data_IF_861424840833
#
_entry.id   IF_861424840833
#
_cell.length_a   1.000
_cell.length_b   1.000
_cell.length_c   1.000
_cell.angle_alpha   90.00
_cell.angle_beta   90.00
_cell.angle_gamma   90.00
#
_symmetry.space_group_name_H-M   'P 1'
#
loop_
_entity.id
_entity.type
_entity.pdbx_description
1 polymer ?
#
# COMPACT_ATOMS: atom_id res chain seq x y z
N UNK A 1 12.60 9.84 -20.75
CA UNK A 1 14.04 10.96 -20.10
C UNK A 1 13.44 11.05 -18.58
N UNK A 2 14.36 10.56 -17.72
CA UNK A 2 13.86 10.36 -16.28
C UNK A 2 13.44 11.50 -15.88
N UNK A 3 12.41 11.63 -14.72
CA UNK A 3 12.00 12.77 -14.47
C UNK A 3 12.48 12.83 -12.81
N UNK A 4 13.05 11.90 -12.17
CA UNK A 4 13.76 12.15 -11.19
C UNK A 4 14.88 11.45 -11.29
N UNK A 5 15.81 11.33 -10.60
CA UNK A 5 17.63 10.63 -10.27
C UNK A 5 17.36 10.77 -9.36
N UNK A 6 17.90 9.90 -8.60
CA UNK A 6 18.33 9.03 -7.84
C UNK A 6 20.12 8.39 -7.52
N UNK A 7 20.89 9.11 -6.60
CA UNK A 7 21.89 9.12 -6.46
C UNK A 7 22.45 8.36 -5.45
N UNK A 8 22.91 6.81 -5.14
CA UNK A 8 23.06 5.97 -4.25
C UNK A 8 24.47 6.16 -4.01
N UNK A 9 24.95 6.85 -2.40
CA UNK A 9 26.13 6.85 -2.13
C UNK A 9 25.75 6.23 -0.27
N UNK A 10 25.05 5.30 -0.25
CA UNK A 10 24.67 4.91 1.03
C UNK A 10 25.95 3.75 1.45
N UNK A 11 26.57 3.75 2.21
CA UNK A 11 27.89 2.91 2.53
C UNK A 11 28.84 3.16 2.24
N UNK A 12 28.87 4.17 1.14
CA UNK A 12 30.02 4.43 0.59
C UNK A 12 31.07 5.59 1.85
N UNK A 13 32.01 4.49 2.39
CA UNK A 13 33.48 5.49 2.60
C UNK A 13 34.54 6.22 1.84
N UNK A 14 34.14 7.71 2.07
CA UNK A 14 34.58 8.86 1.30
C UNK A 14 35.82 8.51 2.03
N UNK A 15 37.09 7.89 1.78
CA UNK A 15 38.49 7.64 2.80
C UNK A 15 38.77 9.75 2.62
N UNK A 16 39.25 10.40 3.47
CA UNK A 16 40.01 11.81 3.45
C UNK A 16 40.72 11.86 2.53
N UNK A 17 41.15 11.18 1.91
CA UNK A 17 41.65 11.31 0.18
C UNK A 17 41.09 12.26 -0.62
N UNK A 18 41.85 13.27 -1.28
CA UNK A 18 41.53 14.17 -1.94
C UNK A 18 40.91 13.82 -3.23
N UNK A 19 41.40 12.47 -3.89
CA UNK A 19 40.89 12.04 -4.85
C UNK A 19 39.35 11.79 -4.61
N UNK A 20 39.09 11.12 -3.97
CA UNK A 20 37.52 10.18 -3.78
C UNK A 20 36.54 11.59 -3.59
N UNK A 21 36.35 12.93 -3.14
CA UNK A 21 35.60 13.73 -2.89
C UNK A 21 35.88 14.31 -4.60
N UNK A 22 37.23 14.37 -5.13
CA UNK A 22 37.54 15.33 -6.53
C UNK A 22 36.43 14.47 -7.53
N UNK A 23 36.35 12.97 -7.40
CA UNK A 23 35.98 12.29 -8.39
C UNK A 23 34.35 12.20 -8.05
N UNK A 24 33.67 11.79 -6.93
CA UNK A 24 32.19 12.51 -6.94
C UNK A 24 31.71 14.14 -7.28
N UNK A 25 32.46 14.70 -6.73
CA UNK A 25 32.21 16.18 -7.34
C UNK A 25 32.40 15.79 -8.88
N UNK A 26 32.64 15.44 -9.82
CA UNK A 26 32.60 15.39 -11.31
C UNK A 26 31.50 14.42 -11.45
N UNK A 27 31.57 13.03 -11.04
CA UNK A 27 30.08 12.35 -11.52
C UNK A 27 28.83 13.40 -10.98
N UNK A 28 28.83 14.17 -9.93
CA UNK A 28 27.71 15.14 -9.20
C UNK A 28 27.20 16.09 -10.43
N UNK A 29 28.65 16.81 -10.86
CA UNK A 29 28.44 17.66 -11.87
C UNK A 29 28.06 17.27 -13.18
N UNK A 30 28.04 16.00 -13.53
CA UNK A 30 28.12 15.25 -15.07
C UNK A 30 26.45 15.28 -14.82
N UNK A 31 26.11 14.58 -14.09
CA UNK A 31 25.01 14.27 -13.42
C UNK A 31 24.20 15.04 -13.89
N UNK A 32 24.28 16.06 -12.96
CA UNK A 32 23.36 17.75 -13.30
C UNK A 32 23.84 18.49 -14.59
N UNK A 33 24.22 18.55 -15.26
CA UNK A 33 24.48 18.89 -16.79
C UNK A 33 23.84 17.85 -17.48
N UNK A 34 23.90 16.31 -17.34
CA UNK A 34 23.33 15.91 -18.49
C UNK A 34 21.21 15.52 -18.14
N UNK A 35 21.49 16.02 -16.87
CA UNK A 35 19.79 15.92 -16.03
C UNK A 35 19.37 16.88 -16.09
N UNK A 36 19.65 18.12 -15.68
CA UNK A 36 19.24 19.53 -14.65
C UNK A 36 18.03 19.76 -15.58
N UNK A 37 18.28 19.77 -16.70
CA UNK A 37 17.30 20.39 -18.07
C UNK A 37 16.18 19.96 -17.75
N UNK A 38 15.99 18.31 -17.36
CA UNK A 38 14.86 17.90 -17.58
C UNK A 38 14.09 16.58 -16.38
N UNK A 39 15.17 16.58 -15.07
CA UNK A 39 14.70 16.17 -14.27
C UNK A 39 14.25 17.08 -13.16
N UNK A 40 13.06 17.13 -12.51
CA UNK A 40 12.20 17.46 -11.36
C UNK A 40 12.64 17.36 -10.32
N UNK A 41 13.61 16.58 -9.88
CA UNK A 41 13.93 15.89 -8.59
C UNK A 41 15.50 15.18 -8.39
N UNK A 42 16.53 15.78 -8.54
CA UNK A 42 17.31 15.38 -7.97
C UNK A 42 17.55 15.15 -7.07
N UNK A 43 18.19 13.48 -6.17
CA UNK A 43 18.30 13.29 -4.79
C UNK A 43 19.45 12.37 -4.53
N UNK A 44 20.11 12.89 -4.02
CA UNK A 44 21.28 11.72 -2.81
C UNK A 44 20.63 11.00 -1.82
N UNK A 45 21.18 10.07 -1.44
CA UNK A 45 20.79 9.01 -0.63
C UNK A 45 21.95 8.59 0.09
N UNK A 46 22.05 9.06 1.72
CA UNK A 46 22.94 8.79 2.52
C UNK A 46 22.64 7.90 3.95
N UNK A 47 23.48 7.69 4.37
CA UNK A 47 23.42 6.89 5.73
C UNK A 47 23.21 7.63 7.22
N UNK A 48 22.89 8.05 7.80
CA UNK A 48 23.03 9.04 9.27
C UNK A 48 24.35 8.11 9.93
N UNK A 49 24.42 6.92 10.03
CA UNK A 49 25.36 6.28 11.13
C UNK A 49 26.71 6.45 10.78
N UNK A 50 26.70 7.04 9.21
CA UNK A 50 28.49 7.73 9.34
C UNK A 50 28.82 8.68 9.67
N UNK A 51 29.52 8.72 11.03
CA UNK A 51 29.70 9.66 11.54
C UNK A 51 31.32 10.07 10.96
N UNK A 52 31.38 11.31 10.22
CA UNK A 52 33.12 11.82 9.96
C UNK A 52 33.45 11.80 11.56
N UNK A 53 34.30 10.31 11.39
CA UNK A 53 35.24 10.83 13.13
C UNK A 53 35.87 11.49 12.77
N UNK A 54 35.53 12.87 14.08
CA UNK A 54 36.40 13.53 14.19
C UNK A 54 37.49 12.76 14.98
N UNK A 55 38.70 12.59 14.67
CA UNK A 55 40.35 12.12 15.12
C UNK A 55 40.74 13.39 15.31
N UNK A 56 40.99 13.84 16.15
CA UNK A 56 42.20 14.02 16.86
C UNK A 56 42.29 15.82 17.11
N UNK A 57 43.07 15.99 18.27
CA UNK A 57 43.35 17.43 18.75
C UNK A 57 44.45 17.88 17.68
N UNK A 58 44.36 19.55 17.56
CA UNK A 58 45.55 20.04 17.28
C UNK A 58 46.12 20.12 15.61
N UNK A 59 45.64 21.10 14.73
CA UNK A 59 46.97 21.34 13.91
C UNK A 59 46.16 21.89 12.92
N UNK A 60 46.15 23.29 13.46
CA UNK A 60 45.97 24.49 11.66
C UNK A 60 46.26 23.78 10.49
N UNK A 61 44.99 23.23 9.84
CA UNK A 61 45.12 22.88 8.96
C UNK A 61 43.52 23.34 8.39
N UNK A 62 43.53 24.79 8.38
CA UNK A 62 42.43 25.18 7.15
C UNK A 62 42.90 25.12 5.73
N UNK A 63 42.04 23.07 5.61
CA UNK A 63 41.65 23.13 4.19
C UNK A 63 40.19 23.82 4.22
N UNK A 64 40.29 24.25 2.89
CA UNK A 64 39.20 24.81 2.07
C UNK A 64 38.23 23.78 2.07
N UNK A 65 37.27 23.82 2.78
CA UNK A 65 35.98 22.99 2.26
C UNK A 65 35.30 23.59 1.13
N UNK A 66 35.91 23.20 0.12
CA UNK A 66 36.00 24.19 -0.89
C UNK A 66 34.28 24.62 -1.69
N UNK A 67 34.52 25.71 -1.88
CA UNK A 67 33.39 26.61 -2.16
C UNK A 67 32.01 25.96 -3.44
N UNK A 68 32.83 24.90 -3.86
CA UNK A 68 32.12 24.39 -4.89
C UNK A 68 31.15 22.87 -4.74
N UNK A 69 31.76 22.62 -3.50
CA UNK A 69 30.43 21.58 -3.11
C UNK A 69 29.15 22.22 -2.38
N UNK A 70 29.85 23.00 -1.46
CA UNK A 70 28.50 23.28 -0.65
C UNK A 70 27.39 24.12 -1.83
N UNK A 71 28.14 24.52 -2.92
CA UNK A 71 26.90 25.19 -4.26
C UNK A 71 26.50 23.86 -4.96
N UNK A 72 26.79 22.55 -4.96
CA UNK A 72 26.88 22.02 -5.73
C UNK A 72 25.55 21.36 -4.68
N UNK A 73 25.69 21.19 -3.87
CA UNK A 73 24.36 20.21 -3.03
C UNK A 73 23.45 21.02 -2.71
N UNK A 74 23.05 22.60 -3.02
CA UNK A 74 22.17 22.94 -3.02
C UNK A 74 21.18 22.69 -4.40
N UNK A 75 21.83 21.99 -5.18
CA UNK A 75 20.69 21.78 -6.34
C UNK A 75 20.13 20.26 -6.48
N UNK A 76 20.53 19.57 -4.84
CA UNK A 76 20.42 18.17 -5.10
C UNK A 76 19.68 18.04 -3.46
N UNK A 77 18.78 17.39 -3.55
CA UNK A 77 18.08 17.07 -2.16
C UNK A 77 18.57 16.01 -1.58
N UNK A 78 19.27 16.28 -0.56
CA UNK A 78 20.08 15.16 0.45
C UNK A 78 19.57 14.27 1.19
N UNK A 79 18.53 13.08 1.07
CA UNK A 79 17.55 12.47 1.97
C UNK A 79 19.31 11.51 2.80
N UNK A 80 19.04 11.50 4.60
CA UNK A 80 19.70 10.93 5.16
C UNK A 80 19.31 9.88 6.20
N UNK A 81 18.95 8.99 6.05
CA UNK A 81 18.48 8.13 7.46
C UNK A 81 19.10 7.31 7.94
N UNK A 82 18.65 6.53 9.23
CA UNK A 82 19.42 5.57 9.87
C UNK A 82 19.42 3.90 8.74
N UNK A 83 18.89 4.03 7.62
CA UNK A 83 18.42 3.16 7.27
C UNK A 83 17.77 3.09 5.70
N UNK A 84 18.02 1.90 4.82
CA UNK A 84 17.84 2.29 3.26
C UNK A 84 16.35 2.34 3.16
N UNK A 85 15.49 1.53 3.93
CA UNK A 85 14.00 1.50 3.93
C UNK A 85 13.38 3.05 3.98
N UNK A 86 14.02 3.76 5.54
CA UNK A 86 13.49 4.87 5.23
C UNK A 86 14.15 5.75 4.27
N UNK A 87 15.12 5.69 3.93
CA UNK A 87 15.52 7.06 2.97
C UNK A 87 14.65 6.37 1.68
N UNK A 88 14.61 5.51 1.05
CA UNK A 88 13.44 4.96 0.22
C UNK A 88 11.94 5.70 0.12
N UNK A 89 11.68 5.08 1.54
CA UNK A 89 10.46 5.59 1.89
C UNK A 89 10.22 7.02 1.91
N UNK A 90 10.84 8.05 2.76
CA UNK A 90 11.30 9.67 2.39
C UNK A 90 11.31 10.13 1.09
N UNK A 91 11.60 9.36 0.18
CA UNK A 91 12.58 10.00 -1.45
C UNK A 91 10.86 9.43 -2.42
N UNK A 92 10.03 8.12 -1.83
CA UNK A 92 8.98 7.79 -2.62
C UNK A 92 7.87 9.02 -2.27
N UNK A 93 7.99 9.33 -0.80
CA UNK A 93 7.04 10.30 -1.04
C UNK A 93 7.22 11.89 -1.32
N UNK A 94 8.39 12.27 -1.21
CA UNK A 94 8.50 13.24 -2.30
C UNK A 94 8.37 13.12 -4.39
N UNK A 95 8.79 11.92 -4.30
CA UNK A 95 8.26 11.42 -5.45
C UNK A 95 6.67 11.70 -5.92
N UNK A 96 6.09 10.92 -5.31
CA UNK A 96 4.64 11.22 -4.90
C UNK A 96 4.12 12.79 -5.00
N UNK A 97 4.51 13.77 -4.30
CA UNK A 97 4.43 15.20 -3.74
C UNK A 97 4.43 15.82 -5.50
N UNK A 98 5.27 15.31 -6.33
CA UNK A 98 5.58 15.85 -7.64
C UNK A 98 5.18 15.46 -8.96
N UNK A 99 4.29 14.00 -8.32
CA UNK A 99 3.55 13.14 -9.02
C UNK A 99 4.37 12.79 -10.32
N UNK A 100 5.41 12.23 -9.66
CA UNK A 100 6.72 11.88 -10.36
C UNK A 100 6.64 10.66 -10.93
N UNK A 101 6.99 9.85 -11.83
CA UNK A 101 7.12 8.38 -11.95
C UNK A 101 8.14 7.91 -12.92
N UNK A 102 8.78 8.30 -13.38
CA UNK A 102 10.18 7.95 -13.88
C UNK A 102 11.29 8.27 -13.72
N UNK A 103 11.92 7.20 -13.31
CA UNK A 103 13.14 7.16 -12.16
C UNK A 103 14.10 6.78 -12.51
N UNK A 104 15.82 7.65 -12.40
CA UNK A 104 16.84 6.77 -12.74
C UNK A 104 17.35 6.64 -11.71
N UNK A 105 18.09 5.15 -11.43
CA UNK A 105 18.84 5.34 -10.38
C UNK A 105 20.28 5.15 -10.08
N UNK A 106 21.01 5.76 -9.99
CA UNK A 106 22.48 5.80 -10.39
C UNK A 106 23.31 4.96 -9.16
N UNK A 107 23.59 4.38 -9.38
CA UNK A 107 23.75 2.89 -8.03
C UNK A 107 25.47 2.39 -8.14
N UNK A 108 26.32 2.44 -6.71
CA UNK A 108 26.89 1.52 -7.25
C UNK A 108 27.13 0.04 -7.80
N UNK A 109 27.51 -0.59 -8.65
CA UNK A 109 27.57 -1.80 -9.48
C UNK A 109 27.28 -2.76 -8.26
N UNK A 110 28.04 -3.16 -6.94
CA UNK A 110 27.65 -3.90 -6.00
C UNK A 110 26.22 -4.08 -5.14
N UNK A 111 25.75 -2.64 -5.71
CA UNK A 111 24.61 -2.59 -4.53
C UNK A 111 23.22 -2.83 -5.59
N UNK A 112 23.42 -2.51 -6.96
CA UNK A 112 22.57 -2.87 -7.87
C UNK A 112 21.11 -3.58 -7.59
N UNK A 113 21.45 -4.81 -6.96
CA UNK A 113 20.56 -5.90 -7.24
C UNK A 113 20.16 -5.46 -5.52
N UNK A 114 20.45 -5.45 -4.22
CA UNK A 114 19.79 -4.88 -3.14
C UNK A 114 19.22 -3.50 -2.92
N UNK A 115 19.32 -2.54 -3.56
CA UNK A 115 18.54 -1.57 -4.17
C UNK A 115 17.30 -1.63 -5.04
N UNK A 116 17.33 -2.49 -5.49
CA UNK A 116 16.20 -2.96 -6.41
C UNK A 116 15.21 -3.64 -6.02
N UNK A 117 15.63 -4.95 -4.69
CA UNK A 117 15.01 -5.56 -3.62
C UNK A 117 14.61 -4.56 -2.99
N UNK A 118 14.85 -3.31 -2.36
CA UNK A 118 13.93 -2.50 -1.50
C UNK A 118 12.72 -1.74 -2.17
N UNK A 119 13.08 -1.51 -3.88
CA UNK A 119 12.10 -0.94 -4.26
C UNK A 119 11.19 -1.82 -4.54
N UNK A 120 11.25 -2.90 -5.07
CA UNK A 120 10.61 -3.82 -5.38
C UNK A 120 9.40 -4.18 -4.30
N UNK A 121 9.93 -3.65 -3.20
CA UNK A 121 8.79 -3.96 -2.03
C UNK A 121 8.39 -2.35 -2.15
N UNK A 122 8.80 -1.31 -2.00
CA UNK A 122 8.22 0.09 -1.39
C UNK A 122 7.65 0.89 -2.66
N UNK A 123 7.74 0.36 -3.94
CA UNK A 123 7.58 1.06 -5.18
C UNK A 123 6.15 -0.31 -5.96
N UNK A 124 5.59 0.28 -6.80
CA UNK A 124 4.58 -0.19 -7.75
C UNK A 124 4.98 -0.45 -9.01
N UNK A 125 4.22 -0.45 -9.97
CA UNK A 125 4.34 -0.61 -11.48
C UNK A 125 3.80 0.85 -11.99
N UNK A 126 3.04 1.56 -10.98
CA UNK A 126 3.28 2.87 -11.45
C UNK A 126 4.53 3.94 -11.60
N UNK A 127 5.69 3.00 -10.79
CA UNK A 127 6.90 3.56 -11.39
C UNK A 127 7.66 3.06 -12.11
N UNK A 128 8.82 3.86 -13.06
CA UNK A 128 9.35 2.94 -14.30
C UNK A 128 11.08 3.32 -13.86
N UNK A 129 11.39 2.58 -13.61
CA UNK A 129 13.23 2.64 -13.25
C UNK A 129 14.19 2.16 -14.06
N UNK A 130 15.04 3.29 -14.31
CA UNK A 130 15.93 2.87 -15.14
C UNK A 130 17.24 2.80 -14.11
N UNK A 131 18.39 2.04 -14.74
CA UNK A 131 19.47 1.74 -13.76
C UNK A 131 21.20 2.49 -14.10
N UNK A 132 21.87 2.86 -13.49
CA UNK A 132 23.26 3.27 -14.40
C UNK A 132 23.89 3.16 -13.05
N UNK A 133 25.38 2.83 -13.50
CA UNK A 133 26.23 2.24 -12.26
C UNK A 133 27.36 3.54 -12.42
N UNK A 134 27.23 3.86 -10.46
CA UNK A 134 27.83 4.98 -10.56
C UNK A 134 29.50 4.68 -10.25
N UNK A 135 29.99 5.13 -11.77
CA UNK A 135 31.72 5.16 -11.65
C UNK A 135 32.07 5.93 -10.73
N UNK A 136 32.14 5.31 -9.48
CA UNK A 136 33.71 5.69 -8.61
C UNK A 136 34.99 4.82 -8.72
N UNK A 137 35.97 5.27 -9.49
CA UNK A 137 37.37 4.90 -9.63
C UNK A 137 37.74 4.44 -7.80
N UNK A 138 37.81 3.73 -7.14
CA UNK A 138 38.43 3.29 -5.84
C UNK A 138 39.67 2.76 -6.53
N UNK A 139 40.81 3.19 -6.74
CA UNK A 139 41.94 2.92 -6.72
C UNK A 139 42.38 2.73 -5.16
N UNK A 140 42.41 0.77 -4.90
CA UNK A 140 43.07 0.63 -3.87
C UNK A 140 42.06 -0.83 -3.11
N UNK A 141 42.57 -1.89 -3.70
CA UNK A 141 42.21 -2.64 -3.49
C UNK A 141 41.75 -4.23 -4.11
N UNK A 142 41.99 -4.99 -4.71
CA UNK A 142 41.74 -5.70 -5.91
C UNK A 142 39.70 -6.66 -5.29
N UNK A 143 38.91 -5.77 -6.49
CA UNK A 143 37.64 -6.05 -6.56
C UNK A 143 38.33 -7.32 -7.59
N UNK A 144 37.91 -8.55 -7.12
CA UNK A 144 37.95 -10.01 -8.24
C UNK A 144 37.00 -9.15 -9.61
N UNK A 145 37.38 -9.35 -10.88
CA UNK A 145 36.50 -9.44 -11.86
C UNK A 145 35.48 -10.31 -11.29
N UNK A 146 33.75 -10.20 -11.61
CA UNK A 146 33.04 -10.57 -11.26
C UNK A 146 32.91 -11.69 -12.29
N UNK A 147 33.24 -12.71 -12.10
CA UNK A 147 32.16 -14.10 -12.87
C UNK A 147 31.17 -14.58 -11.88
N UNK A 148 30.10 -14.54 -12.33
CA UNK A 148 29.08 -15.12 -11.68
C UNK A 148 27.68 -13.75 -10.63
N UNK A 149 27.01 -13.19 -12.00
CA UNK A 149 25.61 -13.50 -12.18
C UNK A 149 25.28 -12.58 -10.18
N UNK A 150 24.71 -11.59 -10.43
CA UNK A 150 24.10 -11.05 -9.29
C UNK A 150 22.42 -11.24 -9.01
N UNK A 151 22.47 -12.13 -8.39
CA UNK A 151 21.13 -12.64 -7.60
C UNK A 151 21.62 -11.98 -6.47
N UNK A 152 20.51 -11.59 -5.57
CA UNK A 152 20.47 -11.53 -4.31
C UNK A 152 19.97 -12.83 -3.41
N UNK A 153 21.02 -13.24 -2.78
CA UNK A 153 20.50 -14.60 -2.03
C UNK A 153 18.89 -14.18 -1.00
N UNK A 154 18.25 -15.32 -0.86
CA UNK A 154 17.63 -15.70 0.41
C UNK A 154 17.77 -14.89 1.74
N UNK A 155 18.28 -14.85 2.16
CA UNK A 155 19.05 -13.89 3.56
C UNK A 155 18.64 -12.71 3.15
N UNK A 156 19.88 -12.10 2.27
CA UNK A 156 19.54 -10.69 2.14
C UNK A 156 18.25 -10.09 1.54
N UNK A 157 16.94 -11.16 0.84
CA UNK A 157 16.22 -10.35 0.66
C UNK A 157 15.32 -10.48 1.88
N UNK A 158 15.49 -11.35 3.00
CA UNK A 158 14.78 -11.52 4.18
C UNK A 158 15.15 -10.83 5.08
N UNK A 159 16.78 -10.00 4.94
CA UNK A 159 16.85 -8.32 5.35
C UNK A 159 16.32 -7.19 5.11
N UNK A 160 16.16 -7.18 3.69
CA UNK A 160 15.28 -6.59 3.03
C UNK A 160 14.11 -6.40 3.46
N UNK A 161 13.09 -7.30 3.79
CA UNK A 161 12.02 -7.37 3.78
C UNK A 161 11.69 -7.29 5.54
N UNK A 162 12.81 -7.46 6.33
CA UNK A 162 12.32 -7.27 7.77
C UNK A 162 12.58 -5.67 8.27
N UNK A 163 13.61 -4.89 7.50
CA UNK A 163 13.94 -3.84 7.33
C UNK A 163 13.05 -2.74 6.95
N UNK A 164 12.46 -2.90 5.82
CA UNK A 164 11.13 -2.05 5.34
C UNK A 164 9.79 -2.37 6.60
N UNK A 165 9.70 -3.95 6.93
CA UNK A 165 8.89 -4.07 8.28
C UNK A 165 8.77 -3.35 9.43
N UNK A 166 10.42 -3.45 9.71
CA UNK A 166 10.78 -2.86 10.78
C UNK A 166 10.45 -0.68 11.01
N UNK A 167 10.85 -0.95 9.80
CA UNK A 167 10.89 1.02 9.05
C UNK A 167 9.06 1.37 9.09
N UNK A 168 8.32 0.71 8.69
CA UNK A 168 6.93 1.02 8.51
C UNK A 168 5.76 0.45 9.79
N UNK A 169 6.88 -0.48 10.85
CA UNK A 169 6.02 -0.21 12.22
C UNK A 169 6.03 0.85 12.81
N UNK A 170 7.42 1.11 13.09
CA UNK A 170 7.86 2.18 13.32
C UNK A 170 7.21 3.78 13.23
N UNK A 171 6.49 4.06 12.16
CA UNK A 171 5.44 5.70 11.87
C UNK A 171 4.18 5.37 12.98
N UNK A 172 3.92 6.40 12.89
CA UNK A 172 3.08 6.76 13.64
C UNK A 172 1.32 6.44 12.57
N UNK A 173 0.41 6.57 12.96
CA UNK A 173 -0.49 6.99 12.17
C UNK A 173 -0.87 7.98 11.88
N UNK A 174 -0.79 8.19 10.29
CA UNK A 174 -0.86 9.31 9.94
C UNK A 174 -2.68 10.31 10.27
N UNK A 175 -3.62 10.24 10.28
CA UNK A 175 -4.54 11.05 10.52
C UNK A 175 -5.47 10.18 11.74
N UNK A 176 -5.73 10.95 12.82
CA UNK A 176 -6.68 10.20 13.48
C UNK A 176 -6.28 8.31 13.90
N UNK A 177 -7.35 8.20 14.92
CA UNK A 177 -7.17 7.01 15.62
C UNK A 177 -7.75 6.18 14.84
N UNK A 178 -7.62 4.83 14.90
CA UNK A 178 -7.89 3.37 13.73
C UNK A 178 -9.42 3.38 14.70
N UNK A 179 -10.65 3.39 13.85
CA UNK A 179 -11.81 3.44 14.65
C UNK A 179 -12.44 1.49 13.60
N UNK A 180 -13.25 0.98 14.45
CA UNK A 180 -13.81 -0.04 14.43
C UNK A 180 -14.98 0.37 14.49
N UNK A 181 -16.13 0.54 13.49
CA UNK A 181 -17.42 0.47 13.62
C UNK A 181 -17.95 -0.94 14.12
N UNK A 182 -18.81 -1.26 15.14
CA UNK A 182 -19.29 -2.45 15.54
C UNK A 182 -21.10 -2.08 15.69
N UNK A 183 -21.75 -3.18 15.17
CA UNK A 183 -22.79 -2.97 15.53
C UNK A 183 -23.39 -3.75 16.80
N UNK A 184 -24.75 -3.43 17.54
CA UNK A 184 -25.24 -3.81 18.69
C UNK A 184 -25.98 -5.11 18.17
N UNK A 185 -26.30 -5.53 17.12
CA UNK A 185 -26.94 -6.97 16.80
C UNK A 185 -26.33 -8.14 16.67
N UNK A 186 -24.87 -7.84 16.40
CA UNK A 186 -23.62 -9.19 16.07
C UNK A 186 -23.62 -9.73 17.60
N UNK A 187 -23.86 -10.84 17.99
CA UNK A 187 -23.64 -11.26 19.43
C UNK A 187 -22.26 -11.24 19.19
N UNK A 188 -21.33 -10.78 20.28
CA UNK A 188 -20.14 -10.89 21.04
C UNK A 188 -19.70 -11.86 20.91
N UNK A 189 -19.95 -13.04 20.29
CA UNK A 189 -19.10 -14.35 20.70
C UNK A 189 -18.64 -14.52 18.78
N UNK A 190 -18.23 -13.03 17.89
CA UNK A 190 -17.77 -12.73 17.21
C UNK A 190 -17.45 -12.04 17.01
N UNK A 191 -16.07 -11.26 16.51
CA UNK A 191 -15.82 -10.78 16.19
C UNK A 191 -15.81 -9.66 14.72
N UNK A 192 -16.46 -8.61 14.70
CA UNK A 192 -16.53 -7.68 13.80
C UNK A 192 -16.79 -6.40 14.27
N UNK A 193 -16.81 -5.80 12.63
CA UNK A 193 -16.47 -4.17 12.58
C UNK A 193 -16.34 -3.79 10.83
N UNK A 194 -16.77 -2.35 10.69
CA UNK A 194 -16.10 -1.70 9.73
C UNK A 194 -15.29 -0.33 10.15
N UNK A 195 -14.38 -0.86 9.53
CA UNK A 195 -13.14 0.21 9.77
C UNK A 195 -13.48 1.70 9.19
N UNK A 196 -13.13 2.18 9.73
CA UNK A 196 -12.96 3.99 9.05
C UNK A 196 -11.67 4.19 8.19
N UNK A 197 -11.44 5.32 7.59
CA UNK A 197 -10.06 5.85 7.16
C UNK A 197 -8.66 6.15 7.97
N UNK A 198 -8.91 6.33 8.71
CA UNK A 198 -8.05 6.49 10.12
C UNK A 198 -7.44 5.54 10.86
N UNK A 199 -6.38 5.84 11.24
CA UNK A 199 -5.27 4.88 11.86
C UNK A 199 -4.39 4.45 11.54
N UNK A 200 -3.77 4.75 9.84
CA UNK A 200 -3.26 3.76 8.98
C UNK A 200 -1.69 4.36 8.63
N UNK A 201 -0.92 4.57 7.46
CA UNK A 201 0.43 4.78 7.26
C UNK A 201 0.60 5.28 5.74
N UNK A 202 -1.04 5.02 5.27
CA UNK A 202 -1.03 5.33 3.98
C UNK A 202 -1.53 6.87 3.65
N UNK A 203 0.05 7.30 2.78
CA UNK A 203 -0.03 8.95 2.93
C UNK A 203 -0.01 9.25 1.76
N UNK A 204 -0.54 8.55 -0.01
CA UNK A 204 -0.85 9.05 -0.54
C UNK A 204 -2.62 9.73 -0.49
N UNK A 205 -3.30 10.73 -0.74
CA UNK A 205 -4.38 11.86 -0.46
C UNK A 205 -5.57 10.81 -0.49
N UNK A 206 -5.98 9.99 -1.97
CA UNK A 206 -6.83 9.59 -2.08
C UNK A 206 -6.86 8.27 -1.55
N UNK A 207 -5.80 7.50 -0.49
CA UNK A 207 -5.91 6.16 0.05
C UNK A 207 -5.76 6.25 1.66
N UNK A 208 -5.68 7.83 2.01
CA UNK A 208 -5.22 8.10 3.30
C UNK A 208 -6.28 7.97 4.51
N UNK A 209 -5.69 7.29 5.75
CA UNK A 209 -4.52 6.73 5.96
C UNK A 209 -4.63 5.25 6.20
N UNK A 210 -5.93 4.61 6.41
CA UNK A 210 -6.26 3.48 6.49
C UNK A 210 -6.63 2.42 5.34
N UNK A 211 -5.91 2.15 4.32
CA UNK A 211 -5.73 1.36 2.95
C UNK A 211 -6.02 0.06 3.36
N UNK A 212 -6.83 -0.97 3.08
CA UNK A 212 -6.52 -2.50 2.79
C UNK A 212 -6.89 -3.11 1.55
N UNK A 213 -6.03 -2.29 0.80
CA UNK A 213 -6.44 -2.43 -0.80
C UNK A 213 -5.13 -2.25 -1.59
N UNK A 214 -4.02 -2.96 -2.05
CA UNK A 214 -3.13 -2.59 -2.82
C UNK A 214 -3.41 -3.06 -4.49
N UNK A 215 -2.96 -2.85 -5.72
CA UNK A 215 -2.56 -3.23 -6.67
C UNK A 215 -1.92 -2.22 -7.88
N UNK A 216 -1.24 -3.28 -8.61
CA UNK A 216 -0.08 -2.99 -9.15
C UNK A 216 -0.29 -1.21 -10.19
N UNK A 217 -1.37 -1.11 -9.88
CA UNK A 217 -2.34 0.06 -10.88
C UNK A 217 -2.14 1.48 -9.73
N UNK A 218 -1.91 1.53 -8.82
CA UNK A 218 -2.13 2.38 -7.69
C UNK A 218 -0.21 2.71 -6.82
N UNK A 219 -0.29 4.09 -5.99
CA UNK A 219 0.88 4.09 -5.72
C UNK A 219 1.35 3.36 -4.59
N UNK A 220 0.30 2.77 -3.77
CA UNK A 220 0.31 2.56 -2.25
C UNK A 220 0.70 1.18 -2.61
N UNK A 221 2.33 0.90 -2.05
CA UNK A 221 2.03 -0.22 -1.94
C UNK A 221 1.99 -1.76 -1.44
N UNK A 222 2.31 -2.53 -1.66
CA UNK A 222 1.46 -3.91 -0.63
C UNK A 222 2.30 -3.85 0.85
N UNK A 223 3.68 -3.77 1.05
CA UNK A 223 3.78 -3.59 2.34
C UNK A 223 3.36 -2.60 3.08
N UNK A 224 3.11 -1.76 2.44
CA UNK A 224 2.16 -0.19 3.18
C UNK A 224 0.89 -0.69 3.96
N UNK A 225 0.01 -1.73 2.66
CA UNK A 225 -1.51 -2.37 3.16
C UNK A 225 -1.16 -2.97 4.08
N UNK A 226 -0.34 -4.60 4.05
CA UNK A 226 0.06 -4.75 5.03
C UNK A 226 0.41 -4.65 6.54
N UNK A 227 0.86 -3.74 6.62
CA UNK A 227 1.27 -2.46 7.74
C UNK A 227 -0.18 -2.51 8.34
N UNK A 228 -1.02 -1.86 7.68
CA UNK A 228 -2.51 -1.30 7.94
C UNK A 228 -3.15 -2.32 8.49
N UNK A 229 -2.87 -3.67 7.88
CA UNK A 229 -3.67 -4.97 8.21
C UNK A 229 -3.53 -5.42 9.49
N UNK A 230 -1.92 -5.59 9.70
CA UNK A 230 -1.11 -5.90 10.93
C UNK A 230 -1.69 -4.79 11.99
N UNK A 231 -2.16 -3.93 11.73
CA UNK A 231 -2.51 -2.67 12.73
C UNK A 231 -4.10 -2.95 13.19
N UNK A 232 -4.78 -3.68 11.73
CA UNK A 232 -6.52 -3.98 12.31
C UNK A 232 -6.04 -5.52 13.21
N UNK A 233 -5.36 -5.97 12.79
CA UNK A 233 -5.68 -7.51 13.32
C UNK A 233 -4.87 -7.17 15.24
N UNK A 234 -4.44 -6.50 15.38
CA UNK A 234 -3.16 -5.89 16.51
C UNK A 234 -4.65 -4.90 17.48
N UNK A 235 -5.75 -4.25 16.87
CA UNK A 235 -6.60 -3.78 17.51
C UNK A 235 -7.57 -4.46 17.59
N UNK A 236 -8.13 -4.95 16.56
CA UNK A 236 -9.38 -6.00 16.85
C UNK A 236 -9.16 -7.23 17.49
N UNK A 237 -8.33 -7.82 17.72
CA UNK A 237 -7.89 -9.34 18.45
C UNK A 237 -7.93 -10.29 16.99
N UNK A 238 -7.42 -10.29 16.12
CA UNK A 238 -7.15 -11.16 15.08
C UNK A 238 -5.89 -11.28 14.44
N UNK A 239 -5.62 -12.75 13.91
CA UNK A 239 -4.27 -12.92 13.64
C UNK A 239 -4.19 -12.48 12.11
N UNK A 240 -3.87 -11.97 11.09
CA UNK A 240 -3.70 -10.87 10.24
C UNK A 240 -3.45 -11.41 9.15
N UNK A 241 -2.17 -12.96 9.32
CA UNK A 241 -2.00 -14.01 8.88
C UNK A 241 -3.05 -15.52 7.99
N UNK A 242 -4.16 -15.16 9.34
CA UNK A 242 -5.69 -15.53 8.65
C UNK A 242 -6.49 -14.82 8.17
N UNK A 243 -6.09 -13.81 7.55
CA UNK A 243 -7.23 -13.05 6.86
C UNK A 243 -7.47 -13.38 5.87
N UNK A 244 -8.62 -13.50 5.25
CA UNK A 244 -9.53 -13.76 3.79
C UNK A 244 -10.09 -12.64 3.34
N UNK A 245 -10.05 -11.85 2.14
CA UNK A 245 -10.86 -11.35 1.60
C UNK A 245 -11.17 -11.59 0.14
N UNK A 246 -12.27 -11.24 0.12
CA UNK A 246 -13.18 -11.61 -1.64
C UNK A 246 -12.38 -11.29 -2.73
N UNK A 247 -12.44 -11.57 -3.33
CA UNK A 247 -11.89 -11.38 -4.91
C UNK A 247 -13.21 -10.85 -5.94
N UNK A 248 -13.52 -9.49 -5.62
CA UNK A 248 -14.56 -8.66 -5.76
C UNK A 248 -14.95 -8.72 -7.83
N UNK A 249 -15.77 -9.22 -8.15
CA UNK A 249 -15.86 -8.95 -9.50
C UNK A 249 -17.51 -8.40 -10.12
N UNK A 250 -18.24 -7.83 -8.55
CA UNK A 250 -19.07 -7.09 -8.49
C UNK A 250 -20.13 -8.36 -9.36
N UNK A 251 -20.16 -9.36 -9.02
CA UNK A 251 -21.66 -10.37 -9.26
C UNK A 251 -22.07 -10.99 -8.03
N UNK A 252 -22.55 -12.42 -7.68
CA UNK A 252 -23.34 -13.01 -6.65
C UNK A 252 -22.84 -14.04 -6.31
N UNK A 253 -21.42 -14.87 -6.55
CA UNK A 253 -20.71 -15.76 -6.47
C UNK A 253 -20.44 -15.61 -4.98
N UNK A 254 -20.11 -16.87 -3.95
CA UNK A 254 -19.90 -16.97 -2.90
C UNK A 254 -19.72 -17.55 -2.88
N UNK A 255 -17.89 -17.92 -1.85
CA UNK A 255 -17.15 -18.90 -1.66
C UNK A 255 -17.38 -19.08 -0.43
N UNK A 256 -17.59 -20.76 -0.13
CA UNK A 256 -17.87 -21.12 1.62
C UNK A 256 -15.99 -21.34 1.94
N UNK A 257 -15.66 -21.18 2.64
CA UNK A 257 -14.42 -21.79 2.81
C UNK A 257 -14.13 -22.88 3.28
N UNK A 258 -13.14 -23.82 2.85
CA UNK A 258 -12.77 -25.31 2.93
C UNK A 258 -13.17 -25.72 1.23
N UNK A 259 -13.52 -25.20 0.82
CA UNK A 259 -14.18 -25.22 -0.56
C UNK A 259 -12.97 -25.10 -1.28
N UNK A 260 -12.67 -25.52 -2.73
CA UNK A 260 -11.45 -25.05 -3.46
C UNK A 260 -12.25 -23.67 -4.32
N UNK A 261 -11.24 -22.80 -3.31
CA UNK A 261 -11.52 -21.45 -3.54
C UNK A 261 -11.61 -21.06 -5.03
N UNK A 262 -12.30 -20.11 -5.70
CA UNK A 262 -12.44 -19.64 -6.90
C UNK A 262 -11.76 -18.38 -7.37
N UNK A 263 -12.04 -17.63 -8.70
CA UNK A 263 -10.94 -16.97 -9.10
C UNK A 263 -11.45 -15.72 -8.41
N UNK A 264 -12.85 -15.72 -8.89
CA UNK A 264 -13.53 -14.14 -8.66
C UNK A 264 -14.57 -15.05 -7.60
N UNK A 265 -15.14 -13.73 -6.54
CA UNK A 265 -16.58 -13.91 -5.73
C UNK A 265 -16.75 -12.55 -4.90
N UNK A 266 -17.83 -12.40 -4.32
CA UNK A 266 -18.37 -11.24 -4.24
C UNK A 266 -19.00 -11.84 -2.16
N UNK A 267 -18.80 -13.15 -1.95
CA UNK A 267 -18.92 -12.88 -0.80
C UNK A 267 -18.21 -13.97 -0.29
N UNK A 268 -17.90 -14.73 0.68
CA UNK A 268 -17.12 -15.38 2.08
C UNK A 268 -18.13 -16.09 3.02
N UNK A 269 -18.51 -17.15 3.17
CA UNK A 269 -18.95 -17.98 4.13
C UNK A 269 -18.14 -18.86 5.30
N UNK A 270 -18.03 -19.01 6.47
CA UNK A 270 -17.30 -19.68 7.00
C UNK A 270 -18.33 -20.20 8.66
N UNK A 271 -17.57 -21.16 8.90
CA UNK A 271 -18.16 -21.59 10.55
C UNK A 271 -16.34 -22.16 10.91
N UNK A 272 -15.26 -21.86 10.59
CA UNK A 272 -13.77 -21.89 10.83
C UNK A 272 -13.78 -20.92 12.12
N UNK A 273 -13.02 -21.39 13.22
CA UNK A 273 -12.60 -20.52 14.04
C UNK A 273 -11.32 -20.11 13.92
N UNK A 274 -10.90 -18.58 14.13
CA UNK A 274 -9.75 -18.21 14.18
C UNK A 274 -9.41 -17.43 12.49
N UNK A 275 -10.32 -17.90 12.28
CA UNK A 275 -10.44 -16.93 10.66
C UNK A 275 -10.94 -15.64 11.03
N UNK A 276 -10.44 -15.15 9.59
CA UNK A 276 -10.90 -13.05 9.55
C UNK A 276 -11.46 -13.10 8.13
N UNK A 277 -12.76 -13.27 7.96
CA UNK A 277 -12.92 -12.98 6.45
C UNK A 277 -13.11 -11.24 6.69
N UNK A 278 -13.43 -10.70 5.03
CA UNK A 278 -13.65 -9.57 4.50
C UNK A 278 -14.10 -9.21 3.75
N UNK A 279 -15.20 -8.10 3.25
CA UNK A 279 -15.98 -7.76 2.02
C UNK A 279 -15.40 -6.28 1.87
N UNK A 280 -14.54 -6.06 0.77
CA UNK A 280 -14.19 -4.13 0.65
C UNK A 280 -14.63 -3.44 0.43
N UNK A 281 -15.15 -2.18 1.01
CA UNK A 281 -16.10 -1.23 0.33
C UNK A 281 -15.70 0.16 0.59
N UNK A 282 -15.87 0.89 -0.46
CA UNK A 282 -15.74 2.56 -0.92
C UNK A 282 -16.52 2.53 -2.02
N UNK A 283 -17.64 3.18 -1.00
CA UNK A 283 -19.14 3.65 -1.08
C UNK A 283 -20.20 2.55 -1.71
N UNK A 284 -19.71 0.91 -2.15
CA UNK A 284 -20.39 -0.06 -2.37
C UNK A 284 -20.61 -0.77 -0.97
N UNK A 285 -21.58 -1.39 -0.33
CA UNK A 285 -22.04 -1.86 0.77
C UNK A 285 -21.05 -3.15 0.97
N UNK A 286 -20.16 -2.93 1.80
CA UNK A 286 -19.89 -4.49 2.86
C UNK A 286 -21.24 -4.58 3.98
N UNK A 287 -21.29 -5.89 3.80
CA UNK A 287 -22.11 -6.61 4.53
C UNK A 287 -21.47 -8.02 5.38
N UNK A 288 -22.10 -8.05 6.55
CA UNK A 288 -21.96 -8.90 7.69
C UNK A 288 -23.05 -9.93 7.84
N UNK A 289 -22.84 -11.01 8.50
CA UNK A 289 -23.78 -12.17 8.17
C UNK A 289 -23.23 -12.79 9.05
N UNK A 290 -24.02 -13.10 10.39
CA UNK A 290 -23.96 -14.43 11.42
C UNK A 290 -25.26 -14.90 11.99
N UNK A 291 -24.72 -15.91 12.27
CA UNK A 291 -25.58 -16.95 12.83
C UNK A 291 -25.24 -17.38 14.21
N UNK A 292 -25.35 -16.79 15.58
CA UNK A 292 -25.28 -17.29 16.62
C UNK A 292 -24.98 -18.82 17.39
N UNK A 293 -26.41 -19.39 16.56
CA UNK A 293 -26.63 -20.79 16.61
C UNK A 293 -25.83 -21.76 16.40
N UNK A 294 -25.32 -21.42 14.89
CA UNK A 294 -25.07 -22.53 14.01
C UNK A 294 -23.46 -21.82 14.01
N UNK A 295 -23.32 -21.33 14.68
CA UNK A 295 -21.56 -20.13 15.09
C UNK A 295 -20.53 -20.20 13.83
N UNK A 296 -22.13 -19.54 11.96
CA UNK A 296 -21.59 -19.43 11.15
C UNK A 296 -21.67 -17.56 10.96
N UNK A 297 -20.66 -17.44 10.17
CA UNK A 297 -20.46 -15.92 9.79
C UNK A 297 -20.08 -15.89 8.17
N UNK A 298 -21.13 -14.61 7.45
CA UNK A 298 -20.68 -14.22 6.17
C UNK A 298 -20.20 -12.71 6.22
N UNK A 299 -19.35 -12.41 4.91
CA UNK A 299 -19.08 -10.77 4.21
C UNK A 299 -19.27 -11.17 3.18
N UNK A 300 -20.18 -10.24 2.38
CA UNK A 300 -20.73 -10.09 0.99
C UNK A 300 -20.14 -8.54 0.36
N UNK A 301 -19.56 -7.92 -0.66
CA UNK A 301 -19.39 -6.45 -1.48
C UNK A 301 -20.87 -7.14 -2.31
N UNK A 302 -21.68 -5.82 -2.06
CA UNK A 302 -22.75 -5.38 -2.26
C UNK A 302 -22.60 -3.92 -3.29
N UNK A 303 -22.29 -4.09 -4.49
CA UNK A 303 -21.98 -3.04 -5.36
C UNK A 303 -23.95 -3.03 -6.03
N UNK A 304 -23.91 -2.34 -7.06
CA UNK A 304 -25.03 -2.09 -7.61
C UNK A 304 -25.65 -3.10 -8.58
N UNK A 305 -24.66 -3.79 -8.92
CA UNK A 305 -24.64 -5.38 -9.87
C UNK A 305 -25.06 -6.23 -8.88
N UNK A 306 -23.66 -6.29 -7.97
CA UNK A 306 -23.98 -7.59 -7.00
C UNK A 306 -25.81 -7.55 -6.29
N UNK A 307 -26.16 -5.90 -5.87
CA UNK A 307 -27.43 -5.86 -5.44
C UNK A 307 -28.58 -6.65 -6.42
N UNK A 308 -28.50 -6.03 -7.55
CA UNK A 308 -29.67 -6.66 -8.55
C UNK A 308 -29.72 -8.22 -8.16
N UNK A 309 -28.01 -9.10 -8.68
CA UNK A 309 -28.07 -10.13 -9.02
C UNK A 309 -28.18 -10.98 -7.37
N UNK A 310 -29.02 -10.26 -6.06
CA UNK A 310 -29.15 -10.89 -5.24
C UNK A 310 -28.24 -11.60 -4.08
N UNK A 311 -27.13 -11.14 -3.94
CA UNK A 311 -25.63 -10.98 -3.33
C UNK A 311 -25.77 -11.82 -1.94
N UNK A 312 -26.53 -10.43 -1.68
CA UNK A 312 -27.35 -11.24 -0.06
C UNK A 312 -27.63 -12.04 0.13
N UNK A 313 -28.96 -12.41 -0.18
CA UNK A 313 -29.74 -13.58 -0.28
C UNK A 313 -28.61 -15.06 -0.87
N UNK A 314 -28.32 -14.72 -1.79
CA UNK A 314 -26.99 -15.69 -2.14
C UNK A 314 -26.33 -16.42 -1.28
N UNK A 315 -25.77 -15.31 -0.38
CA UNK A 315 -24.84 -15.34 0.81
C UNK A 315 -25.57 -16.18 1.75
N UNK A 316 -26.96 -15.76 1.99
CA UNK A 316 -27.08 -16.50 2.74
C UNK A 316 -27.83 -17.97 2.77
N UNK A 317 -28.16 -18.10 1.66
CA UNK A 317 -28.73 -19.64 1.04
C UNK A 317 -27.02 -20.52 1.13
N UNK A 318 -25.88 -19.80 0.96
CA UNK A 318 -24.62 -20.79 0.93
C UNK A 318 -24.56 -20.98 2.56
N UNK A 319 -24.87 -20.16 3.81
CA UNK A 319 -25.29 -20.47 5.06
C UNK A 319 -25.93 -21.56 5.14
N UNK A 320 -27.07 -21.34 4.83
CA UNK A 320 -28.16 -22.51 5.23
C UNK A 320 -27.48 -23.92 4.71
N UNK A 321 -27.59 -23.45 3.07
CA UNK A 321 -26.72 -24.93 2.37
C UNK A 321 -25.51 -25.89 3.21
N UNK A 322 -24.77 -24.67 3.25
CA UNK A 322 -23.45 -25.29 4.24
C UNK A 322 -23.49 -25.94 5.47
N UNK A 323 -23.95 -24.76 6.15
CA UNK A 323 -24.18 -24.84 7.88
C UNK A 323 -25.31 -25.70 8.70
N UNK A 324 -26.47 -25.29 7.81
CA UNK A 324 -28.04 -25.73 8.26
C UNK A 324 -28.08 -24.56 9.05
N UNK A 325 -27.80 -23.27 9.03
CA UNK A 325 -28.79 -22.13 9.37
C UNK A 325 -30.17 -21.51 9.57
N UNK A 326 -30.61 -21.28 10.20
CA UNK A 326 -32.13 -20.64 9.98
C UNK A 326 -31.87 -19.41 9.39
N UNK A 327 -33.31 -19.01 8.69
CA UNK A 327 -33.35 -17.59 8.48
C UNK A 327 -33.64 -16.24 9.92
N UNK A 328 -34.42 -17.11 10.91
CA UNK A 328 -34.66 -16.16 11.76
C UNK A 328 -33.22 -16.64 12.69
N UNK A 329 -32.40 -16.98 12.66
CA UNK A 329 -30.72 -16.96 13.59
C UNK A 329 -30.08 -15.77 12.95
N UNK A 330 -30.22 -15.76 11.45
CA UNK A 330 -29.46 -15.20 10.68
C UNK A 330 -29.23 -13.65 10.99
N UNK A 331 -28.27 -12.63 11.29
CA UNK A 331 -28.54 -11.30 11.57
C UNK A 331 -27.46 -10.61 10.70
N UNK A 332 -27.71 -9.88 10.02
CA UNK A 332 -27.17 -8.72 8.43
C UNK A 332 -27.42 -7.67 8.99
N UNK A 333 -26.13 -7.39 9.12
CA UNK A 333 -25.82 -5.68 9.44
C UNK A 333 -25.23 -5.45 7.84
N UNK A 334 -25.78 -4.19 7.66
CA UNK A 334 -25.49 -3.24 6.24
C UNK A 334 -24.53 -2.06 6.97
N UNK A 335 -22.93 -2.25 6.36
CA UNK A 335 -22.27 -1.15 6.77
C UNK A 335 -22.14 0.33 6.06
N UNK A 336 -21.20 0.73 6.38
CA UNK A 336 -20.89 2.41 5.67
C UNK A 336 -20.90 2.07 4.12
N UNK A 337 -21.55 2.84 3.26
CA UNK A 337 -21.68 2.98 1.77
C UNK A 337 -22.39 4.46 1.65
N UNK A 338 -22.07 4.77 -0.05
CA UNK A 338 -23.07 5.36 -0.54
C UNK A 338 -24.49 5.42 -0.34
N UNK A 339 -25.03 6.95 0.24
CA UNK A 339 -26.62 7.10 0.38
C UNK A 339 -26.94 7.68 -0.85
N UNK A 340 -28.45 7.60 -0.83
CA UNK A 340 -29.09 8.01 -1.61
C UNK A 340 -29.53 9.57 -1.67
N UNK A 341 -28.19 10.37 -0.83
CA UNK A 341 -28.01 12.00 -1.38
C UNK A 341 -27.68 12.19 -2.40
N UNK A 342 -26.75 10.96 -2.57
CA UNK A 342 -25.00 11.00 -3.51
C UNK A 342 -25.21 10.04 -4.43
N UNK A 343 -25.37 9.06 -4.58
CA UNK A 343 -25.55 7.56 -5.12
C UNK A 343 -26.90 7.72 -6.32
N UNK A 344 -25.62 8.30 -7.85
CA UNK A 344 -26.75 8.45 -9.40
C UNK A 344 -26.43 7.56 -10.02
N UNK A 345 -27.37 6.74 -10.85
CA UNK A 345 -27.04 5.94 -12.09
C UNK A 345 -27.76 6.18 -13.09
N UNK A 346 -27.62 6.39 -14.54
CA UNK A 346 -28.32 6.74 -15.47
C UNK A 346 -29.68 6.42 -15.27
N UNK A 347 -30.22 6.92 -16.17
CA UNK A 347 -31.69 6.34 -16.21
C UNK A 347 -32.64 4.28 -16.33
N UNK A 348 -31.64 4.32 -17.20
CA UNK A 348 -32.43 2.72 -18.00
C UNK A 348 -31.51 2.19 -16.72
N UNK A 349 -30.14 2.07 -16.18
CA UNK A 349 -29.92 1.12 -14.90
C UNK A 349 -30.82 1.36 -13.43
N UNK A 350 -30.89 2.98 -13.75
CA UNK A 350 -31.77 3.05 -12.06
C UNK A 350 -33.78 2.09 -12.53
N UNK A 351 -34.12 1.93 -13.67
CA UNK A 351 -35.39 1.31 -13.93
C UNK A 351 -35.17 0.15 -13.29
N UNK A 352 -33.96 -0.97 -13.14
CA UNK A 352 -34.07 -2.13 -12.98
C UNK A 352 -34.64 -1.86 -11.43
N UNK A 353 -34.07 -1.22 -10.46
CA UNK A 353 -34.08 -0.40 -9.19
C UNK A 353 -35.33 -0.27 -8.49
N UNK A 354 -35.75 0.38 -9.89
CA UNK A 354 -37.47 1.20 -9.76
C UNK A 354 -38.11 -0.18 -9.98
N UNK A 355 -37.92 -1.47 -10.55
CA UNK A 355 -38.71 -2.65 -10.58
C UNK A 355 -38.85 -3.24 -10.10
N UNK A 356 -37.58 -3.08 -8.85
CA UNK A 356 -37.76 -3.63 -7.75
C UNK A 356 -38.65 -3.05 -6.06
N UNK A 357 -38.62 -2.41 -6.28
CA UNK A 357 -39.03 -1.46 -5.16
C UNK A 357 -38.85 0.15 -5.87
N UNK A 358 -40.07 0.88 -6.46
CA UNK A 358 -40.18 2.19 -6.76
C UNK A 358 -39.78 2.84 -5.84
N UNK A 359 -40.19 2.82 -4.18
CA UNK A 359 -39.27 3.70 -3.07
C UNK A 359 -37.86 3.57 -3.08
N UNK A 360 -36.89 2.74 -3.81
CA UNK A 360 -35.42 2.27 -4.16
C UNK A 360 -34.99 3.44 -4.86
N UNK A 361 -35.80 4.13 -6.12
CA UNK A 361 -35.16 5.35 -6.84
C UNK A 361 -36.09 6.83 -6.23
N UNK A 362 -35.46 8.09 -6.51
CA UNK A 362 -35.91 8.97 -6.41
C UNK A 362 -35.23 10.32 -7.39
N UNK A 363 -36.61 10.82 -7.89
CA UNK A 363 -36.49 11.75 -9.27
C UNK A 363 -36.23 10.78 -10.46
N UNK A 364 -36.91 9.43 -10.69
CA UNK A 364 -37.04 8.84 -11.16
C UNK A 364 -36.82 9.01 -13.34
N UNK A 365 -37.62 10.21 -13.21
CA UNK A 365 -37.44 10.60 -14.65
C UNK A 365 -35.90 11.98 -14.64
N UNK A 366 -35.51 11.63 -13.99
CA UNK A 366 -34.04 12.83 -14.03
C UNK A 366 -33.13 11.67 -15.18
N UNK A 367 -32.40 12.68 -15.84
CA UNK A 367 -31.45 11.76 -16.40
C UNK A 367 -30.20 10.85 -15.68
N UNK A 368 -30.34 11.14 -14.38
CA UNK A 368 -29.17 10.86 -13.61
C UNK A 368 -30.31 10.42 -12.05
N UNK A 369 -31.19 9.56 -11.71
CA UNK A 369 -31.49 9.00 -10.35
C UNK A 369 -31.19 8.96 -9.53
N UNK A 370 -31.41 9.18 -8.35
CA UNK A 370 -30.62 9.24 -7.43
C UNK A 370 -31.12 7.48 -6.52
N UNK A 371 -30.31 6.68 -6.05
CA UNK A 371 -30.73 5.40 -5.95
C UNK A 371 -30.38 4.95 -4.32
N UNK A 372 -31.13 4.58 -3.95
CA UNK A 372 -31.53 3.41 -2.09
C UNK A 372 -30.86 2.45 -2.39
N UNK A 373 -30.01 2.35 -2.76
CA UNK A 373 -28.91 0.82 -3.00
C UNK A 373 -29.15 0.22 -1.55
N UNK A 374 -28.89 0.54 -0.09
CA UNK A 374 -29.56 -0.04 0.92
C UNK A 374 -30.92 -0.17 1.22
N UNK A 375 -31.68 -0.04 0.68
CA UNK A 375 -32.98 -0.20 0.54
C UNK A 375 -33.20 -1.17 -0.41
N UNK A 376 -32.68 -1.41 -1.46
CA UNK A 376 -32.67 -2.31 -2.56
C UNK A 376 -32.40 -3.64 -1.95
N UNK A 377 -31.00 -3.37 -1.56
CA UNK A 377 -30.43 -4.44 -0.84
C UNK A 377 -30.91 -5.35 0.22
N UNK A 378 -31.79 -4.68 0.83
CA UNK A 378 -33.13 -5.09 1.42
C UNK A 378 -33.92 -6.23 1.16
N UNK A 379 -34.38 -6.04 0.17
CA UNK A 379 -35.38 -6.39 -0.91
C UNK A 379 -35.23 -7.75 -1.88
N UNK A 380 -33.62 -7.94 -2.20
CA UNK A 380 -33.35 -9.00 -2.49
C UNK A 380 -32.42 -9.72 -1.80
#
# INVERSE_FOLDING_TARGET
MAEAVLIDLFGLKLNSEKNCHQTLLKTLDAVRYHHAAQAKFLCIIRCSNISCERDSEHGNYEVETSNGLSTLFREFETVSNPSMAACLYTIKQKIDEKNLSSIKVIVPMHRKTLVKAFIDQLFTDVYSFEFEDLQVTLRGGLLKQPTEIDKITAQELEEVQNEVETHLRSLPALKGELTIITSPLISDIFIHGFTTRTGGISYIPTLSSFNLFSSSKRRDPKVVVQENLRRLGAAAGFDAKKFYRIKTDHANDVWVMGRKEPESYDGITTNQRGVTIAALGADCIPIVFADPVKKACGVAHSGWRGTLLGIAMATVNAMIAEYGCSLDDIVVVLGPSVGPCCFTLPRDTAAAFHNLDPACVRLFDSPDPYIDIRKATRCV
#
